data_IF_028923905104
#
_entry.id   IF_028923905104
#
_cell.length_a   1.000
_cell.length_b   1.000
_cell.length_c   1.000
_cell.angle_alpha   90.00
_cell.angle_beta   90.00
_cell.angle_gamma   90.00
#
_symmetry.space_group_name_H-M   'P 1'
#
loop_
_entity.id
_entity.type
_entity.pdbx_description
1 polymer ?
#
# COMPACT_ATOMS: atom_id res chain seq x y z
N UNK A 1 5.46 -10.85 22.83
CA UNK A 1 6.08 -10.29 21.91
C UNK A 1 5.23 -9.13 21.10
N UNK A 2 5.28 -8.16 20.53
CA UNK A 2 4.41 -7.53 20.35
C UNK A 2 3.89 -8.38 18.18
N UNK A 3 2.64 -8.37 18.51
CA UNK A 3 2.32 -9.48 17.00
C UNK A 3 2.04 -8.01 15.78
N UNK A 4 2.57 -8.27 14.94
CA UNK A 4 2.78 -7.83 13.66
C UNK A 4 1.30 -7.69 13.55
N UNK A 5 1.34 -6.18 13.02
CA UNK A 5 0.42 -5.20 12.87
C UNK A 5 0.27 -5.65 11.02
N UNK A 6 -0.89 -6.04 10.67
CA UNK A 6 -0.78 -6.02 9.48
C UNK A 6 -2.75 -5.17 8.84
N UNK A 7 -2.60 -5.12 7.55
CA UNK A 7 -3.70 -4.18 7.00
C UNK A 7 -4.34 -4.69 5.71
N UNK A 8 -5.04 -5.34 6.12
CA UNK A 8 -5.98 -5.66 4.65
C UNK A 8 -5.92 -4.48 3.41
N UNK A 9 -5.78 -4.74 2.11
CA UNK A 9 -6.09 -4.06 1.18
C UNK A 9 -7.14 -3.51 0.80
N UNK A 10 -8.45 -4.06 1.01
CA UNK A 10 -9.77 -3.61 1.64
C UNK A 10 -9.80 -2.44 2.30
N UNK A 11 -8.79 -2.18 3.57
CA UNK A 11 -9.37 -0.73 4.21
C UNK A 11 -8.74 0.17 3.62
N UNK A 12 -8.20 0.15 2.72
CA UNK A 12 -7.97 1.70 2.11
C UNK A 12 -8.87 1.89 1.00
N UNK A 13 -10.02 1.02 0.68
CA UNK A 13 -11.43 1.94 0.36
C UNK A 13 -12.15 2.02 1.33
N UNK A 14 -12.18 2.02 2.31
CA UNK A 14 -13.10 2.47 3.35
C UNK A 14 -12.58 4.12 3.71
N UNK A 15 -13.85 4.88 4.09
CA UNK A 15 -14.35 5.87 4.71
C UNK A 15 -12.94 6.39 5.30
N UNK A 16 -12.07 6.23 6.40
CA UNK A 16 -11.00 6.11 6.58
C UNK A 16 -9.91 6.69 5.91
N UNK A 17 -9.81 6.67 4.68
CA UNK A 17 -9.04 6.09 3.56
C UNK A 17 -9.50 7.35 2.30
N UNK A 18 -10.64 7.69 2.24
CA UNK A 18 -11.01 8.57 1.08
C UNK A 18 -10.13 9.50 0.53
N UNK A 19 -9.41 9.91 1.09
CA UNK A 19 -8.38 11.22 1.36
C UNK A 19 -7.60 10.69 0.27
N UNK A 20 -7.23 9.39 0.10
CA UNK A 20 -6.32 8.85 -1.25
C UNK A 20 -7.25 8.53 -2.76
N UNK A 21 -8.22 8.64 -2.83
CA UNK A 21 -8.70 8.88 -4.08
C UNK A 21 -9.23 7.48 -4.57
N UNK A 22 -8.81 6.20 -3.96
CA UNK A 22 -9.02 4.93 -4.76
C UNK A 22 -10.06 4.52 -5.45
N UNK A 23 -10.00 4.04 -5.94
CA UNK A 23 -11.12 3.40 -7.01
C UNK A 23 -10.26 1.76 -7.28
N UNK A 24 -11.23 0.82 -7.39
CA UNK A 24 -10.68 -0.73 -7.89
C UNK A 24 -11.38 -0.58 -9.03
N UNK A 25 -10.17 -1.60 -9.93
CA UNK A 25 -10.05 -1.74 -11.09
C UNK A 25 -10.26 -3.27 -11.33
N UNK A 26 -9.91 -4.11 -10.35
CA UNK A 26 -9.96 -5.59 -10.57
C UNK A 26 -11.42 -5.74 -9.91
N UNK A 27 -12.42 -6.69 -10.29
CA UNK A 27 -13.44 -7.90 -10.01
C UNK A 27 -12.73 -9.26 -9.90
N UNK A 28 -11.28 -9.04 -10.26
CA UNK A 28 -10.64 -10.50 -9.49
C UNK A 28 -10.08 -10.49 -8.44
N UNK A 29 -9.96 -9.03 -7.90
CA UNK A 29 -8.64 -8.62 -6.92
C UNK A 29 -9.07 -9.80 -5.45
N UNK A 30 -8.34 -10.32 -4.72
CA UNK A 30 -8.19 -10.02 -3.44
C UNK A 30 -7.80 -9.48 -2.39
N UNK A 31 -9.24 -8.57 -1.73
CA UNK A 31 -8.94 -7.84 -0.89
C UNK A 31 -8.57 -7.68 0.26
N UNK A 32 -8.00 -9.27 0.96
CA UNK A 32 -8.03 -9.40 2.36
C UNK A 32 -6.26 -9.89 2.33
N UNK A 33 -5.76 -9.73 1.10
CA UNK A 33 -4.38 -9.44 0.86
C UNK A 33 -3.62 -8.55 1.79
N UNK A 34 -2.49 -9.13 2.81
CA UNK A 34 -1.96 -8.06 4.28
C UNK A 34 -1.13 -7.80 3.37
N UNK A 35 -0.91 -6.17 3.93
CA UNK A 35 0.09 -5.01 3.85
C UNK A 35 0.95 -4.90 5.18
N UNK A 36 1.97 -5.31 5.36
CA UNK A 36 2.89 -5.67 6.49
C UNK A 36 3.70 -4.68 6.77
N UNK A 37 4.16 -3.66 5.71
CA UNK A 37 5.09 -2.56 5.55
C UNK A 37 4.47 -1.21 5.03
N UNK A 38 4.98 -0.14 6.00
CA UNK A 38 3.85 1.18 5.55
C UNK A 38 5.05 1.91 4.22
N UNK A 39 6.05 1.24 4.14
CA UNK A 39 6.87 1.47 2.90
C UNK A 39 6.28 1.73 1.89
N UNK A 40 6.30 2.26 0.49
CA UNK A 40 5.37 2.28 -0.47
C UNK A 40 7.15 1.54 -1.52
N UNK A 41 6.99 0.54 -2.66
CA UNK A 41 7.60 0.52 -3.72
C UNK A 41 7.12 1.36 -4.92
N UNK A 42 7.84 1.57 -5.95
CA UNK A 42 8.24 1.98 -7.08
C UNK A 42 8.94 0.43 -7.96
N UNK A 43 8.05 -0.20 -9.19
CA UNK A 43 8.71 -1.51 -9.32
C UNK A 43 9.25 -1.58 -10.43
N UNK A 44 10.17 0.14 -10.82
CA UNK A 44 10.81 0.23 -11.85
C UNK A 44 11.67 -0.91 -12.81
N UNK A 45 12.57 -1.38 -11.76
CA UNK A 45 13.42 -2.69 -12.97
C UNK A 45 13.04 -3.71 -12.49
N UNK A 46 11.56 -3.70 -11.74
CA UNK A 46 10.98 -5.20 -11.38
C UNK A 46 10.44 -5.79 -12.44
N UNK A 47 9.79 -4.88 -13.19
CA UNK A 47 9.20 -5.24 -14.69
C UNK A 47 9.93 -5.38 -15.87
N UNK A 48 11.32 -5.35 -15.58
CA UNK A 48 12.16 -5.71 -16.76
C UNK A 48 12.25 -7.24 -16.37
N UNK A 49 12.00 -7.98 -15.22
CA UNK A 49 12.34 -9.31 -14.73
C UNK A 49 13.50 -9.41 -13.57
N UNK A 50 13.93 -7.93 -13.33
CA UNK A 50 14.98 -8.05 -11.65
C UNK A 50 14.02 -8.00 -10.60
N UNK A 51 13.34 -9.52 -10.29
CA UNK A 51 12.71 -9.05 -8.92
C UNK A 51 13.43 -9.12 -8.01
N UNK A 52 14.70 -9.40 -7.48
CA UNK A 52 15.00 -9.75 -6.40
C UNK A 52 15.05 -9.18 -4.90
N UNK A 53 14.59 -7.69 -5.00
CA UNK A 53 14.21 -7.12 -4.57
C UNK A 53 12.31 -6.25 -4.32
N UNK A 54 11.62 -7.43 -4.66
CA UNK A 54 10.41 -7.17 -4.72
C UNK A 54 9.78 -7.36 -3.42
N UNK A 55 8.63 -6.56 -2.51
CA UNK A 55 8.73 -6.68 -1.31
C UNK A 55 6.81 -7.00 -1.88
N UNK A 56 6.47 -8.35 -1.34
CA UNK A 56 5.32 -8.54 -1.43
C UNK A 56 4.60 -7.86 -1.34
N UNK A 57 4.82 -7.65 0.26
CA UNK A 57 3.99 -7.54 1.33
C UNK A 57 3.46 -5.67 1.76
N UNK A 58 4.70 -5.38 0.42
CA UNK A 58 4.13 -3.59 0.14
C UNK A 58 3.91 -3.31 -0.79
N UNK A 59 2.43 -2.20 -0.77
CA UNK A 59 2.12 -1.41 -1.91
C UNK A 59 2.83 -0.99 -2.49
N UNK A 60 2.47 -1.76 -4.12
CA UNK A 60 3.25 -1.45 -5.35
C UNK A 60 2.88 -0.24 -6.28
N UNK A 61 3.20 1.26 -6.31
CA UNK A 61 2.74 2.40 -6.99
C UNK A 61 3.90 2.18 -8.48
N UNK A 62 2.65 2.10 -9.13
CA UNK A 62 2.90 2.12 -10.96
C UNK A 62 2.59 3.80 -11.48
N UNK A 63 3.50 4.39 -11.44
CA UNK A 63 3.13 6.18 -12.34
C UNK A 63 3.14 5.90 -13.66
N UNK A 64 3.93 7.17 -14.12
CA UNK A 64 3.51 7.38 -15.36
C UNK A 64 5.00 6.46 -15.86
N UNK A 65 6.42 6.62 -15.49
CA UNK A 65 7.41 5.89 -16.10
C UNK A 65 7.13 4.58 -16.18
N UNK A 66 6.72 3.88 -15.29
CA UNK A 66 5.99 2.49 -15.05
C UNK A 66 5.19 2.10 -15.90
N UNK A 67 4.35 2.78 -16.53
CA UNK A 67 3.16 2.62 -17.55
C UNK A 67 3.64 3.13 -19.01
N UNK A 68 4.91 4.00 -19.10
CA UNK A 68 5.49 4.30 -20.51
C UNK A 68 5.90 3.32 -20.53
N UNK A 69 6.87 2.83 -19.81
CA UNK A 69 7.72 1.86 -19.41
C UNK A 69 7.25 0.72 -20.45
N UNK A 70 5.75 -0.13 -19.95
CA UNK A 70 5.57 -1.42 -20.09
C UNK A 70 4.82 -1.00 -21.83
N UNK A 71 4.12 0.36 -22.49
CA UNK A 71 3.91 0.60 -23.61
C UNK A 71 4.75 0.38 -24.44
N UNK A 72 5.92 1.27 -24.14
CA UNK A 72 7.39 1.15 -25.04
C UNK A 72 8.16 -0.16 -25.85
N UNK A 73 7.92 -0.85 -24.88
CA UNK A 73 8.33 -2.49 -25.06
C UNK A 73 8.07 -3.46 -26.19
N UNK A 74 8.49 -4.16 -26.66
CA UNK A 74 7.08 -5.16 -27.06
C UNK A 74 6.78 -6.30 -26.16
N UNK A 75 5.70 -6.85 -26.71
CA UNK A 75 4.45 -7.34 -25.59
C UNK A 75 5.06 -8.36 -25.50
N UNK A 76 5.72 -9.44 -26.13
CA UNK A 76 6.26 -10.69 -25.27
C UNK A 76 7.19 -9.89 -23.74
N UNK A 77 7.81 -9.34 -23.80
CA UNK A 77 8.96 -8.53 -23.25
C UNK A 77 8.16 -8.15 -21.75
N UNK A 78 6.94 -7.75 -21.57
CA UNK A 78 6.00 -6.78 -21.37
C UNK A 78 5.55 -8.18 -20.21
N UNK A 79 5.20 -9.12 -21.01
CA UNK A 79 4.57 -10.27 -20.35
C UNK A 79 5.07 -10.83 -19.55
N UNK A 80 6.79 -11.33 -19.90
CA UNK A 80 7.49 -12.04 -19.05
C UNK A 80 7.81 -11.01 -17.64
N UNK A 81 8.34 -10.03 -18.11
CA UNK A 81 8.70 -8.98 -16.96
C UNK A 81 7.13 -8.74 -15.90
N UNK A 82 6.32 -8.82 -16.28
CA UNK A 82 4.90 -8.83 -15.62
C UNK A 82 4.94 -9.97 -14.83
N UNK A 83 5.54 -11.20 -15.66
CA UNK A 83 4.75 -12.66 -14.62
C UNK A 83 6.11 -12.41 -13.74
N UNK A 84 6.91 -12.54 -13.89
CA UNK A 84 8.09 -12.24 -12.99
C UNK A 84 7.85 -11.51 -11.73
N UNK A 85 7.14 -9.83 -12.42
CA UNK A 85 6.82 -9.46 -11.04
C UNK A 85 5.93 -9.58 -10.29
N UNK A 86 4.36 -9.99 -10.85
CA UNK A 86 3.02 -10.52 -10.47
C UNK A 86 3.23 -12.17 -9.60
N UNK A 87 4.46 -12.90 -10.00
CA UNK A 87 4.27 -14.45 -9.49
C UNK A 87 5.19 -14.05 -7.74
N UNK A 88 5.57 -12.79 -7.65
CA UNK A 88 6.05 -12.77 -6.52
C UNK A 88 5.05 -12.69 -5.10
N UNK A 89 3.73 -12.96 -5.70
CA UNK A 89 2.11 -12.69 -4.62
C UNK A 89 2.40 -11.34 -4.27
N UNK A 90 2.26 -10.27 -5.08
CA UNK A 90 2.30 -9.09 -4.38
C UNK A 90 0.66 -8.55 -3.63
N UNK A 91 0.79 -8.01 -2.52
CA UNK A 91 -0.82 -7.46 -1.97
C UNK A 91 -1.45 -6.68 -3.00
N UNK A 92 -0.72 -5.82 -3.78
CA UNK A 92 -1.56 -4.80 -4.39
C UNK A 92 -0.76 -4.12 -5.62
N UNK A 93 -1.49 -3.35 -6.59
CA UNK A 93 -0.69 -2.27 -7.77
C UNK A 93 -1.62 -1.51 -7.49
N UNK A 94 -1.06 -0.09 -7.24
CA UNK A 94 -1.94 1.05 -7.56
C UNK A 94 -1.35 1.81 -8.52
N UNK A 95 -1.73 2.39 -9.84
CA UNK A 95 -2.11 3.37 -10.45
C UNK A 95 -2.29 4.41 -10.37
N UNK A 96 -1.35 5.26 -9.92
CA UNK A 96 -1.66 7.45 -10.39
C UNK A 96 -1.60 7.91 -11.20
N UNK A 97 -2.11 9.13 -11.34
CA UNK A 97 -2.17 9.90 -12.25
C UNK A 97 -3.41 9.55 -12.59
N UNK A 98 -4.63 9.03 -12.46
CA UNK A 98 -5.23 8.23 -13.40
C UNK A 98 -5.08 7.99 -14.59
N UNK A 99 -4.20 6.86 -14.42
CA UNK A 99 -3.87 6.08 -15.83
C UNK A 99 -4.22 5.01 -16.31
N UNK A 100 -4.62 4.78 -17.11
CA UNK A 100 -5.13 3.29 -17.91
C UNK A 100 -4.42 2.40 -17.63
N UNK A 101 -4.32 1.13 -16.85
CA UNK A 101 -3.31 -0.02 -16.84
C UNK A 101 -3.72 -0.44 -18.27
N UNK A 102 -2.01 -0.82 -19.20
CA UNK A 102 -1.90 -1.96 -20.34
C UNK A 102 -2.71 -2.74 -20.28
N UNK A 103 -3.23 -3.93 -21.04
CA UNK A 103 -4.17 -4.79 -21.52
C UNK A 103 -3.32 -5.96 -20.49
N UNK A 104 -1.89 -6.28 -20.84
CA UNK A 104 -0.85 -6.88 -19.93
C UNK A 104 -0.80 -7.07 -18.80
N UNK A 105 -0.88 -5.91 -18.13
CA UNK A 105 -0.84 -5.76 -16.83
C UNK A 105 -2.39 -6.05 -16.12
N UNK A 106 -3.17 -5.93 -17.19
CA UNK A 106 -4.17 -6.26 -16.66
C UNK A 106 -4.46 -7.86 -16.19
N UNK A 107 -4.15 -8.62 -17.41
CA UNK A 107 -4.06 -10.07 -17.90
C UNK A 107 -2.81 -10.41 -16.65
N UNK A 108 -2.12 -10.33 -16.28
CA UNK A 108 -1.37 -10.34 -15.42
C UNK A 108 -1.45 -10.22 -13.74
N UNK A 109 -1.99 -9.02 -13.56
CA UNK A 109 -3.00 -8.92 -12.27
C UNK A 109 -4.10 -9.53 -11.71
N UNK A 110 -4.57 -10.19 -13.14
CA UNK A 110 -5.97 -11.04 -12.72
C UNK A 110 -5.61 -12.53 -12.59
N UNK A 111 -4.50 -12.88 -13.46
CA UNK A 111 -4.21 -14.24 -13.44
C UNK A 111 -3.49 -14.69 -11.81
N UNK A 112 -2.42 -13.34 -11.18
CA UNK A 112 -2.17 -14.04 -9.83
C UNK A 112 -3.12 -13.12 -8.65
N UNK A 113 -4.29 -12.91 -9.29
CA UNK A 113 -5.63 -12.43 -8.54
C UNK A 113 -4.84 -11.36 -7.32
N UNK A 114 -4.31 -10.44 -8.08
CA UNK A 114 -3.97 -8.79 -7.27
C UNK A 114 -4.78 -8.27 -7.51
N UNK A 115 -5.02 -7.26 -6.30
CA UNK A 115 -6.08 -6.13 -6.59
C UNK A 115 -4.97 -5.16 -6.82
N UNK A 116 -6.23 -4.47 -8.48
CA UNK A 116 -5.31 -3.19 -9.08
C UNK A 116 -6.20 -2.52 -8.59
N UNK A 117 -5.89 -1.47 -8.15
CA UNK A 117 -6.47 0.01 -7.84
C UNK A 117 -5.98 0.92 -8.77
N UNK A 118 -6.51 2.39 -8.72
CA UNK A 118 -6.48 4.02 -9.34
C UNK A 118 -6.70 4.60 -8.66
N UNK A 119 -5.59 5.74 -8.84
CA UNK A 119 -6.07 6.96 -7.99
C UNK A 119 -5.80 8.25 -9.35
N UNK A 120 -6.88 9.43 -9.37
CA UNK A 120 -6.08 10.76 -9.84
C UNK A 120 -4.87 11.26 -9.21
N UNK A 121 -4.57 11.01 -8.27
CA UNK A 121 -3.13 11.76 -7.34
C UNK A 121 -2.14 11.61 -8.05
N UNK A 122 -1.35 12.67 -7.80
CA UNK A 122 0.28 12.59 -8.23
C UNK A 122 0.85 11.57 -7.39
N UNK A 123 1.88 11.15 -8.19
CA UNK A 123 2.55 9.71 -7.61
C UNK A 123 3.36 10.06 -6.16
N UNK A 124 3.96 11.49 -5.74
CA UNK A 124 4.45 11.98 -5.07
C UNK A 124 3.53 12.01 -3.78
N UNK A 125 2.73 12.64 -4.12
CA UNK A 125 1.31 13.23 -3.40
C UNK A 125 0.35 11.47 -2.59
N UNK A 126 0.37 10.55 -3.50
CA UNK A 126 -0.11 9.67 -3.30
C UNK A 126 0.56 8.64 -2.18
N UNK A 127 1.94 8.87 -2.94
CA UNK A 127 2.60 7.91 -1.57
C UNK A 127 2.98 8.66 -0.25
N UNK A 128 3.13 9.96 -0.28
CA UNK A 128 3.34 10.31 0.99
C UNK A 128 1.86 9.69 1.95
N UNK A 129 0.60 10.38 1.63
CA UNK A 129 -0.71 10.61 1.93
C UNK A 129 -0.74 8.69 2.25
N UNK A 130 -0.67 7.56 1.33
CA UNK A 130 -0.45 6.79 1.47
C UNK A 130 0.11 6.17 2.78
N UNK A 131 1.49 6.49 2.48
CA UNK A 131 2.64 6.06 3.50
C UNK A 131 2.11 6.92 5.17
N UNK A 132 1.68 7.67 5.59
CA UNK A 132 1.25 7.87 6.78
C UNK A 132 0.15 7.36 7.16
N UNK A 133 -1.09 6.94 5.96
CA UNK A 133 -2.05 6.09 6.06
C UNK A 133 -1.78 4.62 6.76
N UNK A 134 -0.63 4.05 6.27
CA UNK A 134 -0.28 2.59 6.33
C UNK A 134 0.54 2.86 8.15
N UNK A 135 1.10 4.05 8.11
CA UNK A 135 2.01 4.25 9.72
C UNK A 135 1.30 4.61 10.46
N UNK A 136 -0.13 5.09 10.31
CA UNK A 136 -1.16 4.67 11.21
C UNK A 136 -1.79 3.27 11.69
N UNK A 137 -2.31 2.89 10.81
CA UNK A 137 -3.01 1.38 10.80
C UNK A 137 -2.10 0.39 11.30
N UNK A 138 -0.58 0.70 11.01
CA UNK A 138 0.34 -0.38 11.50
C UNK A 138 1.39 -0.15 12.72
N UNK A 139 0.53 1.08 13.22
CA UNK A 139 1.40 1.47 14.36
C UNK A 139 1.28 0.18 15.59
N UNK A 140 2.23 0.41 16.35
CA UNK A 140 1.99 -0.55 17.62
C UNK A 140 1.25 -0.10 18.77
N UNK A 141 -0.11 -0.73 18.86
CA UNK A 141 -1.13 -0.63 20.30
C UNK A 141 -0.31 -1.16 21.50
N UNK A 142 -0.42 -0.16 22.37
CA UNK A 142 -0.13 -0.37 24.01
C UNK A 142 -1.95 0.44 24.66
N UNK A 143 -2.29 -1.03 25.54
CA UNK A 143 -3.15 0.02 26.59
C UNK A 143 -2.48 0.25 27.77
N UNK A 144 -2.21 1.71 28.01
CA UNK A 144 -1.56 1.56 29.56
C UNK A 144 -2.58 2.59 30.00
N UNK A 145 -2.82 1.98 31.90
CA UNK A 145 -3.70 2.19 32.89
C UNK A 145 -3.36 4.08 33.05
N UNK A 146 -3.65 5.11 33.00
CA UNK A 146 -2.86 6.31 33.44
C UNK A 146 -4.34 7.78 32.92
N UNK A 147 -3.19 8.94 33.27
CA UNK A 147 -4.73 9.96 32.82
C UNK A 147 -3.60 10.67 32.06
N UNK A 148 -4.28 11.06 30.97
CA UNK A 148 -3.56 11.64 29.51
C UNK A 148 -4.08 13.46 29.58
N UNK A 149 -3.14 14.36 30.35
CA UNK A 149 -4.10 15.64 30.24
C UNK A 149 -2.79 16.35 29.12
N UNK A 150 -3.55 17.82 28.66
CA UNK A 150 -3.52 18.93 28.01
C UNK A 150 -2.95 19.98 28.73
N UNK A 151 -1.47 20.46 29.40
CA UNK A 151 -1.45 21.47 29.79
C UNK A 151 -0.10 22.54 29.27
N UNK A 152 -1.10 23.45 28.61
CA UNK A 152 -0.75 24.91 27.73
C UNK A 152 -0.06 23.99 26.33
N UNK A 153 -0.95 23.13 25.69
CA UNK A 153 -0.02 21.83 24.05
C UNK A 153 0.70 21.24 24.47
N UNK A 154 1.17 21.06 25.72
CA UNK A 154 2.12 19.71 26.14
C UNK A 154 0.70 18.50 26.57
N UNK A 155 1.07 17.40 25.85
CA UNK A 155 0.44 16.03 26.16
C UNK A 155 0.80 15.41 27.34
N UNK A 156 0.45 15.21 28.45
CA UNK A 156 1.24 15.30 29.71
C UNK A 156 0.63 13.51 30.23
N UNK A 157 1.00 12.26 30.21
CA UNK A 157 0.64 10.93 30.70
C UNK A 157 1.00 10.73 32.39
N UNK A 158 0.18 10.78 32.94
CA UNK A 158 0.06 10.86 34.50
C UNK A 158 0.03 9.13 34.84
N UNK A 159 0.93 8.46 35.21
CA UNK A 159 1.08 7.01 35.59
C UNK A 159 0.84 6.82 37.10
N UNK A 160 0.64 6.13 37.86
CA UNK A 160 0.80 5.39 39.27
C UNK A 160 -0.30 4.36 39.53
N UNK A 161 -0.18 4.01 41.43
CA UNK A 161 -0.87 3.16 41.60
C UNK A 161 -2.29 3.98 41.52
N UNK A 162 -3.25 2.86 41.91
CA UNK A 162 -4.88 3.07 42.47
C UNK A 162 -4.69 4.04 43.43
N UNK A 163 -5.40 5.27 43.47
CA UNK A 163 -6.05 5.81 44.86
C UNK A 163 -5.23 6.65 45.22
N UNK A 164 -4.09 7.14 44.79
CA UNK A 164 -2.93 8.25 44.73
C UNK A 164 -3.76 9.19 44.31
N UNK A 165 -4.88 9.95 44.16
CA UNK A 165 -5.40 10.90 43.67
C UNK A 165 -4.64 11.53 41.82
N UNK A 166 -4.69 10.68 41.06
CA UNK A 166 -4.11 10.97 39.94
C UNK A 166 -5.69 11.30 39.27
#
# INVERSE_FOLDING_TARGET
MPRESTVEVGQLLEESARHLQLELLSDWGELDRKIARPRIQKPGLALSGFVKHVFPDRVQVLGLTEIDYLQSIPREQAVAGLESFCSRGLCSMILTRGLEPPDVLVDAARTHKIPLLRTPLMSSTFISRLTRKLEELLAPRASIHGVLVDVLGVGLLLIGRSGVGK
#
